data_IF_856011733692
#
_entry.id   IF_856011733692
#
_cell.length_a   1.000
_cell.length_b   1.000
_cell.length_c   1.000
_cell.angle_alpha   90.00
_cell.angle_beta   90.00
_cell.angle_gamma   90.00
#
_symmetry.space_group_name_H-M   'P 1'
#
loop_
_entity.id
_entity.type
_entity.pdbx_description
1 polymer ?
#
# COMPACT_ATOMS: atom_id res chain seq x y z
N UNK A 1 7.39 -6.64 -18.08
CA UNK A 1 6.02 -5.97 -17.39
C UNK A 1 5.26 -6.52 -16.46
N UNK A 2 4.98 -6.42 -15.30
CA UNK A 2 4.11 -7.43 -14.89
C UNK A 2 3.09 -6.60 -14.00
N UNK A 3 2.02 -7.00 -14.01
CA UNK A 3 0.67 -6.61 -12.82
C UNK A 3 0.96 -6.49 -11.16
N UNK A 4 0.75 -5.49 -10.55
CA UNK A 4 0.50 -6.01 -9.09
C UNK A 4 -0.94 -5.41 -8.85
N UNK A 5 -1.47 -5.81 -7.56
CA UNK A 5 -2.44 -5.18 -6.95
C UNK A 5 -1.76 -4.30 -5.24
N UNK A 6 -2.49 -3.40 -4.91
CA UNK A 6 -1.78 -2.51 -3.61
C UNK A 6 -3.10 -2.89 -2.91
N UNK A 7 -3.25 -4.29 -1.92
CA UNK A 7 -4.39 -4.00 -0.99
C UNK A 7 -3.94 -3.48 0.28
N UNK A 8 -5.01 -2.91 0.92
CA UNK A 8 -4.58 -2.36 2.51
C UNK A 8 -5.91 -3.26 3.50
N UNK A 9 -5.16 -3.36 5.03
CA UNK A 9 -5.57 -3.81 5.90
C UNK A 9 -5.70 -3.54 7.22
N UNK A 10 -6.60 -3.75 7.88
CA UNK A 10 -6.30 -3.32 9.09
C UNK A 10 -7.45 -3.95 10.07
N UNK A 11 -7.03 -3.96 11.61
CA UNK A 11 -7.71 -4.85 12.41
C UNK A 11 -9.75 -4.13 11.90
N UNK A 12 -9.48 -3.26 11.23
CA UNK A 12 -10.77 -2.74 11.27
C UNK A 12 -11.98 -3.40 9.62
N UNK A 13 -10.69 -3.67 8.97
CA UNK A 13 -11.01 -3.98 7.58
C UNK A 13 -9.95 -4.03 6.33
N UNK A 14 -10.35 -4.22 4.97
CA UNK A 14 -9.95 -4.86 3.88
C UNK A 14 -10.39 -3.34 3.39
N UNK A 15 -9.00 -2.74 2.40
CA UNK A 15 -9.74 -2.46 1.03
C UNK A 15 -8.66 -3.28 0.04
N UNK A 16 -9.69 -3.48 -0.88
CA UNK A 16 -9.15 -4.41 -1.85
C UNK A 16 -8.65 -3.57 -3.08
N UNK A 17 -7.63 -3.71 -4.29
CA UNK A 17 -7.77 -3.53 -5.08
C UNK A 17 -7.70 -4.14 -6.13
N UNK A 18 -8.77 -3.45 -6.74
CA UNK A 18 -9.07 -4.54 -7.97
C UNK A 18 -8.34 -3.86 -9.26
N UNK A 19 -7.77 -2.84 -9.54
CA UNK A 19 -7.40 -2.62 -10.86
C UNK A 19 -5.89 -2.75 -11.32
N UNK A 20 -5.11 -2.87 -9.95
CA UNK A 20 -3.79 -2.96 -10.00
C UNK A 20 -2.89 -2.31 -11.20
N UNK A 21 -1.56 -1.92 -11.02
CA UNK A 21 -1.08 -0.99 -11.98
C UNK A 21 0.21 -2.33 -12.52
N UNK A 22 0.58 -1.49 -13.77
CA UNK A 22 1.66 -2.23 -14.30
C UNK A 22 2.91 -1.75 -13.97
N UNK A 23 3.89 -2.22 -13.68
CA UNK A 23 5.16 -1.74 -13.27
C UNK A 23 6.18 -2.82 -13.89
N UNK A 24 7.50 -2.25 -14.67
CA UNK A 24 8.55 -2.72 -14.65
C UNK A 24 9.68 -3.42 -13.96
N UNK A 25 9.29 -3.21 -12.73
CA UNK A 25 10.68 -3.63 -11.29
C UNK A 25 9.85 -3.46 -10.13
N UNK A 26 10.62 -4.18 -9.20
CA UNK A 26 10.41 -3.88 -7.90
C UNK A 26 10.17 -2.66 -7.31
N UNK A 27 11.68 -1.91 -7.33
CA UNK A 27 11.96 -0.51 -7.49
C UNK A 27 10.31 0.34 -7.79
N UNK A 28 10.22 0.06 -8.80
CA UNK A 28 8.83 1.25 -9.51
C UNK A 28 7.88 0.29 -8.64
N UNK A 29 7.72 -0.80 -7.93
CA UNK A 29 6.30 -1.46 -7.14
C UNK A 29 6.62 -0.77 -6.21
N UNK A 30 7.67 -0.74 -5.14
CA UNK A 30 8.02 0.20 -4.23
C UNK A 30 8.01 1.46 -4.19
N UNK A 31 8.02 2.23 -4.92
CA UNK A 31 7.93 4.24 -5.24
C UNK A 31 5.78 4.03 -5.23
N UNK A 32 5.33 3.28 -6.12
CA UNK A 32 3.96 3.46 -6.29
C UNK A 32 3.19 3.02 -4.74
N UNK A 33 3.31 1.66 -4.29
CA UNK A 33 3.50 1.99 -2.78
C UNK A 33 3.55 2.90 -2.03
N UNK A 34 5.02 3.19 -2.25
CA UNK A 34 4.54 4.76 -1.04
C UNK A 34 3.78 5.94 -1.15
N UNK A 35 3.58 6.01 -2.76
CA UNK A 35 2.83 7.13 -3.18
C UNK A 35 1.02 6.73 -2.47
N UNK A 36 0.87 5.63 -3.00
CA UNK A 36 -0.48 4.94 -2.50
C UNK A 36 -0.77 5.17 -0.87
N UNK A 37 0.44 4.90 -0.08
CA UNK A 37 0.37 5.07 1.52
C UNK A 37 0.03 6.77 1.66
N UNK A 38 0.75 7.54 1.25
CA UNK A 38 0.90 9.03 1.48
C UNK A 38 -0.36 9.23 1.35
N UNK A 39 -0.54 9.07 -0.52
CA UNK A 39 -1.92 9.49 -0.38
C UNK A 39 -3.61 9.36 0.27
N UNK A 40 -3.15 8.47 0.54
CA UNK A 40 -4.46 7.69 1.99
C UNK A 40 -4.09 8.51 3.26
N UNK A 41 -3.15 8.85 3.73
CA UNK A 41 -2.49 9.37 4.96
C UNK A 41 -3.04 10.98 4.69
N UNK A 42 -2.82 11.35 3.53
CA UNK A 42 -3.41 12.70 3.15
C UNK A 42 -4.60 13.21 2.83
N UNK A 43 -5.62 12.23 2.83
CA UNK A 43 -7.02 11.96 2.94
C UNK A 43 -7.51 12.73 4.01
N UNK A 44 -8.11 14.09 4.07
CA UNK A 44 -9.06 14.35 5.13
C UNK A 44 -9.87 13.03 5.71
N UNK A 45 -10.14 13.39 6.76
CA UNK A 45 -10.87 12.30 7.63
C UNK A 45 -10.47 11.97 9.11
N UNK A 46 -11.38 11.22 9.94
CA UNK A 46 -10.81 11.15 11.37
C UNK A 46 -10.18 9.45 11.00
N UNK A 47 -9.58 8.90 10.06
CA UNK A 47 -9.21 7.60 9.72
C UNK A 47 -7.51 7.52 10.51
N UNK A 48 -7.50 6.90 11.50
CA UNK A 48 -6.36 6.17 11.83
C UNK A 48 -5.45 5.53 11.27
N UNK A 49 -4.88 5.78 10.49
CA UNK A 49 -4.55 4.76 9.50
C UNK A 49 -3.03 4.35 10.00
N UNK A 50 -2.34 4.66 11.08
CA UNK A 50 -1.64 3.92 11.53
C UNK A 50 -1.36 2.40 12.50
N UNK A 51 -2.47 1.69 12.29
CA UNK A 51 -2.82 -0.21 12.51
C UNK A 51 -3.22 -0.32 10.79
N UNK A 52 -2.67 0.53 9.68
CA UNK A 52 -2.58 0.17 8.69
C UNK A 52 -1.55 -0.55 7.70
N UNK A 53 -1.47 -1.65 7.19
CA UNK A 53 -0.99 -2.68 6.25
C UNK A 53 -1.16 -2.13 4.85
N UNK A 54 -0.04 -1.99 3.93
CA UNK A 54 -0.26 -2.03 2.27
C UNK A 54 0.22 -3.44 2.18
N UNK A 55 -0.68 -3.83 0.94
CA UNK A 55 -0.02 -5.67 0.87
C UNK A 55 0.42 -5.54 -0.74
N UNK A 56 1.43 -5.56 -1.06
CA UNK A 56 1.58 -5.56 -3.19
C UNK A 56 1.87 -6.82 -3.15
N UNK A 57 0.80 -7.06 -4.25
CA UNK A 57 0.57 -9.04 -4.26
C UNK A 57 0.87 -9.11 -6.32
N UNK A 58 0.75 -9.88 -6.82
CA UNK A 58 1.33 -9.95 -8.22
C UNK A 58 0.00 -10.83 -8.61
N UNK A 59 -0.02 -10.92 -9.92
CA UNK A 59 -1.21 -11.05 -10.46
C UNK A 59 -2.12 -12.76 -10.43
N UNK A 60 -0.89 -13.25 -9.77
CA UNK A 60 -1.59 -14.39 -9.22
C UNK A 60 -1.87 -14.46 -7.74
N UNK A 61 -2.21 -13.42 -7.01
CA UNK A 61 -2.67 -13.40 -5.83
C UNK A 61 -1.62 -13.68 -4.56
N UNK A 62 -0.14 -13.51 -5.30
CA UNK A 62 0.70 -13.85 -3.92
C UNK A 62 1.75 -12.37 -3.77
N UNK A 63 1.86 -12.20 -2.43
CA UNK A 63 2.30 -11.27 -1.84
C UNK A 63 3.70 -10.94 -2.16
N UNK A 64 4.00 -9.52 -2.49
CA UNK A 64 5.78 -9.94 -3.15
C UNK A 64 6.72 -8.72 -2.05
N UNK A 65 5.36 -7.82 -1.18
CA UNK A 65 6.26 -7.14 -0.10
C UNK A 65 4.86 -6.54 0.12
N UNK A 66 5.31 -5.97 1.28
CA UNK A 66 4.14 -5.10 2.67
C UNK A 66 4.90 -3.63 2.82
N UNK A 67 3.67 -3.18 3.15
CA UNK A 67 4.49 -1.47 3.72
C UNK A 67 3.53 -1.05 5.02
N UNK A 68 4.02 -1.27 5.75
CA UNK A 68 3.39 -0.75 7.10
C UNK A 68 3.04 0.66 7.22
N UNK A 69 1.93 1.17 7.35
CA UNK A 69 1.67 2.98 7.01
C UNK A 69 2.46 3.31 8.14
N UNK A 70 2.17 3.07 9.56
CA UNK A 70 3.13 3.49 10.74
C UNK A 70 4.53 3.96 10.14
N UNK A 71 4.93 3.54 9.09
CA UNK A 71 6.60 3.55 8.77
C UNK A 71 6.39 4.96 7.58
N UNK A 72 5.41 5.66 7.55
CA UNK A 72 5.86 6.62 6.98
C UNK A 72 5.04 7.79 7.72
N UNK A 73 4.41 7.47 9.15
CA UNK A 73 3.31 8.43 9.44
C UNK A 73 4.19 8.78 10.78
N UNK A 74 4.34 9.77 11.39
CA UNK A 74 4.89 10.70 12.40
C UNK A 74 6.70 10.02 13.01
N UNK A 75 7.16 9.89 11.60
CA UNK A 75 8.80 9.43 11.36
C UNK A 75 9.51 10.62 12.29
N UNK A 76 10.21 10.28 13.15
CA UNK A 76 10.99 10.89 13.97
C UNK A 76 12.01 11.70 13.59
N UNK A 77 12.77 12.52 13.55
CA UNK A 77 14.21 13.32 12.58
C UNK A 77 14.95 13.47 13.58
#
# INVERSE_FOLDING_TARGET
>A
MAQVFFHCSSAQGTMIDRSGAAIDNLAEARDRAALVVRSLIMTPGEEDWRGWVLHVSDGDGEEIFSLPFASMIGKPH
#
